data_IF_947260258595
#
_entry.id   IF_947260258595
#
_cell.length_a   1.000
_cell.length_b   1.000
_cell.length_c   1.000
_cell.angle_alpha   90.00
_cell.angle_beta   90.00
_cell.angle_gamma   90.00
#
_symmetry.space_group_name_H-M   'P 1'
#
loop_
_entity.id
_entity.type
_entity.pdbx_description
1 polymer ?
#
# COMPACT_ATOMS: atom_id res chain seq x y z
N UNK A 1 3.73 19.45 17.87
CA UNK A 1 2.58 19.42 17.08
C UNK A 1 2.74 18.98 15.76
N UNK A 2 2.23 17.24 15.65
CA UNK A 2 2.60 16.53 14.16
C UNK A 2 1.49 17.15 13.66
N UNK A 3 1.83 17.38 12.39
CA UNK A 3 0.67 17.94 10.76
C UNK A 3 -0.12 16.73 10.56
N UNK A 4 -1.20 16.18 10.35
CA UNK A 4 -1.74 15.27 9.70
C UNK A 4 -1.70 14.88 8.66
N UNK A 5 -1.39 15.54 7.80
CA UNK A 5 -1.23 15.83 6.17
C UNK A 5 0.57 15.18 6.14
N UNK A 6 1.19 14.99 7.13
CA UNK A 6 2.62 14.23 7.08
C UNK A 6 2.41 13.18 7.42
N UNK A 7 1.79 12.77 8.86
CA UNK A 7 1.29 11.64 9.03
C UNK A 7 0.90 10.62 7.88
N UNK A 8 -0.29 11.07 7.14
CA UNK A 8 -0.92 10.73 6.00
C UNK A 8 0.15 10.35 4.87
N UNK A 9 0.86 11.32 4.77
CA UNK A 9 2.30 10.62 3.55
C UNK A 9 2.90 9.83 4.10
N UNK A 10 3.70 9.42 5.28
CA UNK A 10 3.84 8.44 6.01
C UNK A 10 3.48 7.62 5.91
N UNK A 11 2.41 7.21 6.08
CA UNK A 11 1.68 6.00 5.85
C UNK A 11 1.60 5.67 4.49
N UNK A 12 1.09 6.42 3.43
CA UNK A 12 1.36 6.34 2.48
C UNK A 12 1.96 5.79 1.87
N UNK A 13 3.71 6.03 2.38
CA UNK A 13 4.87 5.85 1.50
C UNK A 13 5.09 4.01 2.59
N UNK A 14 4.35 3.63 3.56
CA UNK A 14 4.73 2.62 4.13
C UNK A 14 3.72 1.72 3.11
N UNK A 15 2.46 2.00 2.81
CA UNK A 15 1.68 0.76 2.02
C UNK A 15 1.72 0.93 0.97
N UNK A 16 2.84 2.07 -0.05
CA UNK A 16 3.45 1.86 -1.38
C UNK A 16 4.91 0.64 -1.12
N UNK A 17 5.85 1.19 -0.45
CA UNK A 17 6.91 -0.45 0.32
C UNK A 17 6.27 -1.80 0.44
N UNK A 18 5.26 -1.85 1.18
CA UNK A 18 3.91 -3.16 1.46
C UNK A 18 3.89 -3.76 -0.07
N UNK A 19 2.97 -2.90 -0.70
CA UNK A 19 2.97 -3.42 -2.47
C UNK A 19 3.89 -3.61 -2.97
N UNK A 20 5.12 -3.03 -2.96
CA UNK A 20 6.36 -3.15 -3.83
C UNK A 20 6.62 -5.07 -3.41
N UNK A 21 6.80 -5.03 -1.75
CA UNK A 21 7.55 -6.16 -0.98
C UNK A 21 6.73 -7.26 -1.58
N UNK A 22 4.96 -6.91 -1.88
CA UNK A 22 3.95 -8.26 -1.94
C UNK A 22 4.29 -8.41 -3.56
N UNK A 23 4.78 -7.47 -4.68
CA UNK A 23 4.76 -7.80 -6.13
C UNK A 23 6.49 -8.46 -5.87
N UNK A 24 7.21 -8.30 -4.93
CA UNK A 24 8.60 -9.31 -5.42
C UNK A 24 8.16 -10.67 -4.69
N UNK A 25 7.32 -10.90 -4.05
CA UNK A 25 7.51 -12.12 -3.21
C UNK A 25 5.69 -13.10 -4.19
N UNK A 26 5.23 -12.22 -5.05
CA UNK A 26 4.06 -13.12 -6.26
C UNK A 26 4.96 -13.01 -7.12
N UNK A 27 5.86 -12.02 -7.86
CA UNK A 27 7.10 -12.43 -8.71
C UNK A 27 8.43 -13.57 -8.94
N UNK A 28 8.44 -13.79 -7.30
CA UNK A 28 9.35 -14.72 -7.14
C UNK A 28 8.80 -15.97 -6.90
N UNK A 29 7.05 -16.18 -7.11
CA UNK A 29 6.71 -17.28 -6.97
C UNK A 29 6.03 -17.79 -5.21
N UNK A 30 7.04 -16.96 -4.44
CA UNK A 30 6.66 -17.08 -3.11
C UNK A 30 4.89 -17.03 -2.73
N UNK A 31 3.90 -15.97 -3.38
CA UNK A 31 2.77 -16.34 -2.71
C UNK A 31 1.84 -16.82 -4.58
N UNK A 32 0.87 -16.91 -4.56
CA UNK A 32 -0.25 -16.98 -5.89
C UNK A 32 -0.74 -15.20 -5.89
N UNK A 33 -1.84 -15.80 -6.75
CA UNK A 33 -2.17 -14.45 -7.02
C UNK A 33 -3.60 -13.93 -6.23
N UNK A 34 -4.08 -15.24 -5.43
CA UNK A 34 -5.38 -15.11 -4.30
C UNK A 34 -4.57 -14.56 -3.22
N UNK A 35 -3.64 -15.12 -2.55
CA UNK A 35 -2.78 -14.56 -1.95
C UNK A 35 -2.44 -13.13 -2.17
N UNK A 36 -1.91 -13.01 -2.76
CA UNK A 36 -1.44 -11.51 -3.53
C UNK A 36 -2.55 -10.37 -3.26
N UNK A 37 -3.75 -11.15 -4.01
CA UNK A 37 -5.17 -10.22 -3.76
C UNK A 37 -5.53 -10.32 -2.51
N UNK A 38 -5.73 -11.43 -1.76
CA UNK A 38 -5.83 -11.28 -0.61
C UNK A 38 -5.31 -10.37 0.55
N UNK A 39 -3.64 -9.53 0.40
CA UNK A 39 -3.03 -9.00 1.18
C UNK A 39 -3.11 -7.60 0.51
N UNK A 40 -3.18 -7.35 -0.78
CA UNK A 40 -2.85 -6.05 -0.96
C UNK A 40 -4.02 -5.20 -1.44
N UNK A 41 -5.40 -6.18 -1.59
CA UNK A 41 -6.78 -5.37 -1.79
C UNK A 41 -6.94 -3.77 -1.15
N UNK A 42 -7.50 -4.55 -0.04
CA UNK A 42 -7.43 -2.97 0.84
C UNK A 42 -6.92 -1.40 0.86
N UNK A 43 -5.05 -2.03 0.67
CA UNK A 43 -4.03 -1.23 0.53
C UNK A 43 -4.13 -0.65 -0.59
N UNK A 44 -4.54 -1.10 -1.77
CA UNK A 44 -4.97 -0.28 -3.07
C UNK A 44 -5.86 0.39 -3.27
N UNK A 45 -6.96 0.32 -1.88
CA UNK A 45 -8.31 0.82 -1.99
C UNK A 45 -8.14 2.14 -0.97
N UNK A 46 -7.50 1.94 -0.13
CA UNK A 46 -6.19 2.79 0.90
C UNK A 46 -5.84 4.04 0.44
N UNK A 47 -4.70 3.48 -1.23
CA UNK A 47 -3.65 4.43 -1.69
C UNK A 47 -5.01 5.24 -2.86
N UNK A 48 -5.76 4.74 -3.36
CA UNK A 48 -6.89 5.59 -3.87
C UNK A 48 -7.63 6.77 -3.70
N UNK A 49 -8.16 6.21 -2.04
CA UNK A 49 -8.38 7.79 -0.69
C UNK A 49 -7.57 8.60 -0.52
N UNK A 50 -6.60 7.97 -0.20
CA UNK A 50 -5.29 8.57 0.50
C UNK A 50 -4.69 9.75 -0.72
N UNK A 51 -4.32 9.41 -1.81
CA UNK A 51 -4.08 10.50 -2.82
C UNK A 51 -5.13 11.62 -3.38
N UNK A 52 -6.25 11.29 -2.85
CA UNK A 52 -7.12 12.26 -3.32
C UNK A 52 -7.16 13.71 -2.48
N UNK A 53 -7.31 13.05 -1.08
CA UNK A 53 -7.06 13.74 0.07
C UNK A 53 -5.82 14.62 0.34
N UNK A 54 -4.41 14.49 -0.34
CA UNK A 54 -3.22 14.62 -0.20
C UNK A 54 -3.39 15.95 -1.19
N UNK A 55 -3.99 15.72 -2.58
CA UNK A 55 -3.60 16.82 -3.31
C UNK A 55 -4.56 18.12 -3.31
#
# INVERSE_FOLDING_TARGET
>A
MINKKDELRELVSLVEKFLEFADELKRNGKIDEDQYIYITKNKVEFLKDAQEKIK
#
